data_IF_583684650046
#
_entry.id   IF_583684650046
#
_cell.length_a   1.000
_cell.length_b   1.000
_cell.length_c   1.000
_cell.angle_alpha   90.00
_cell.angle_beta   90.00
_cell.angle_gamma   90.00
#
_symmetry.space_group_name_H-M   'P 1'
#
loop_
_entity.id
_entity.type
_entity.pdbx_description
1 polymer ?
#
# COMPACT_ATOMS: atom_id res chain seq x y z
N UNK A 1 -3.77 6.95 23.33
CA UNK A 1 -5.03 6.76 22.67
C UNK A 1 -4.41 6.38 20.76
N UNK A 2 -4.74 4.82 20.52
CA UNK A 2 -4.13 4.63 19.30
C UNK A 2 -4.26 5.95 18.15
N UNK A 3 -3.02 5.97 17.72
CA UNK A 3 -3.09 6.73 16.39
C UNK A 3 -4.38 6.77 15.67
N UNK A 4 -4.76 8.08 14.87
CA UNK A 4 -6.05 7.61 13.53
C UNK A 4 -5.81 6.63 12.31
N UNK A 5 -6.21 5.81 12.02
CA UNK A 5 -5.42 5.26 10.99
C UNK A 5 -5.31 6.17 9.77
N UNK A 6 -5.63 7.23 9.28
CA UNK A 6 -5.78 8.00 7.99
C UNK A 6 -4.47 8.95 8.51
N UNK A 7 -3.92 8.69 9.58
CA UNK A 7 -2.77 9.39 9.87
C UNK A 7 -1.69 8.01 10.09
N UNK A 8 -1.91 7.42 9.46
CA UNK A 8 -0.72 6.31 9.81
C UNK A 8 0.07 6.28 8.33
N UNK A 9 1.12 7.23 8.56
CA UNK A 9 2.05 7.30 7.20
C UNK A 9 2.61 5.57 6.70
N UNK A 10 3.00 5.74 5.55
CA UNK A 10 4.01 4.28 4.81
C UNK A 10 5.01 4.00 5.81
N UNK A 11 5.63 4.75 6.68
CA UNK A 11 6.18 4.20 7.49
C UNK A 11 5.83 2.73 8.12
N UNK A 12 4.56 2.93 8.56
CA UNK A 12 3.59 1.66 9.07
C UNK A 12 3.41 -0.01 8.32
N UNK A 13 3.00 1.13 7.52
CA UNK A 13 3.18 -0.22 6.10
C UNK A 13 4.75 -1.25 6.35
N UNK A 14 5.81 -0.38 5.83
CA UNK A 14 7.06 -0.72 5.89
C UNK A 14 7.54 -1.43 7.38
N UNK A 15 7.14 -0.97 8.34
CA UNK A 15 7.02 -1.13 9.54
C UNK A 15 6.73 -2.41 10.23
N UNK A 16 5.68 -2.98 9.66
CA UNK A 16 4.47 -3.84 10.01
C UNK A 16 3.39 -4.59 9.34
N UNK A 17 3.41 -3.81 8.43
CA UNK A 17 2.09 -4.05 7.63
C UNK A 17 0.89 -4.15 8.66
N UNK A 18 0.84 -4.20 9.57
CA UNK A 18 -0.53 -3.90 10.28
C UNK A 18 -0.35 -2.60 10.18
N UNK A 19 -1.47 -1.99 10.34
CA UNK A 19 -2.22 -0.73 9.71
C UNK A 19 -3.45 -0.51 10.42
N UNK A 20 -3.43 -1.53 11.74
CA UNK A 20 -4.88 -1.23 12.70
C UNK A 20 -4.61 -0.33 13.25
N UNK A 21 -5.49 0.26 13.91
CA UNK A 21 -5.22 1.05 15.31
C UNK A 21 -5.23 0.39 16.43
N UNK A 22 -5.17 -0.93 16.43
CA UNK A 22 -4.25 -2.11 17.45
C UNK A 22 -2.71 -1.59 17.66
N UNK A 23 -2.20 -0.88 16.50
CA UNK A 23 -0.76 -1.02 16.74
C UNK A 23 -0.19 0.41 16.99
N UNK A 24 0.98 0.42 18.23
CA UNK A 24 1.69 1.25 18.68
C UNK A 24 2.55 2.09 17.26
N UNK A 25 2.95 1.35 16.41
CA UNK A 25 4.38 1.25 15.48
C UNK A 25 4.31 2.82 15.05
N UNK A 26 2.87 3.34 14.65
CA UNK A 26 3.30 4.69 14.07
C UNK A 26 3.51 5.48 15.04
N UNK A 27 3.01 5.87 16.42
CA UNK A 27 3.31 6.24 17.57
C UNK A 27 4.52 6.84 17.80
N UNK A 28 5.33 5.04 17.99
CA UNK A 28 6.48 4.77 18.12
C UNK A 28 8.03 5.49 17.11
N UNK A 29 7.23 5.26 15.74
CA UNK A 29 8.16 6.11 14.87
C UNK A 29 7.95 7.39 15.06
N UNK A 30 7.11 8.22 15.30
CA UNK A 30 6.45 9.76 15.25
C UNK A 30 7.32 10.23 16.53
N UNK A 31 7.51 9.52 17.87
CA UNK A 31 8.08 10.17 18.76
C UNK A 31 9.66 9.35 18.50
N UNK A 32 10.14 8.32 17.20
CA UNK A 32 11.88 8.10 17.49
C UNK A 32 12.00 9.32 16.46
N UNK A 33 11.34 9.75 15.79
CA UNK A 33 11.52 10.51 14.34
C UNK A 33 11.78 11.97 15.23
N UNK A 34 10.81 12.57 16.31
CA UNK A 34 11.01 13.44 16.63
C UNK A 34 12.59 13.58 17.85
N UNK A 35 12.85 12.70 18.03
CA UNK A 35 14.21 12.02 18.63
C UNK A 35 15.57 12.72 18.11
N UNK A 36 15.30 11.65 16.88
CA UNK A 36 16.06 12.46 15.83
C UNK A 36 16.39 13.60 15.13
N UNK A 37 15.39 13.88 15.00
CA UNK A 37 15.72 15.84 14.94
C UNK A 37 15.78 16.91 15.92
N UNK A 38 15.77 16.07 17.26
CA UNK A 38 16.05 16.95 18.58
C UNK A 38 17.61 16.00 18.63
N UNK A 39 18.22 15.38 18.26
CA UNK A 39 19.44 14.94 18.92
C UNK A 39 20.42 15.83 18.10
N UNK A 40 22.01 15.49 19.06
CA UNK A 40 23.48 15.48 18.63
C UNK A 40 23.44 14.90 17.50
N UNK A 41 23.47 15.10 15.89
CA UNK A 41 23.82 14.98 14.47
C UNK A 41 25.06 13.82 14.74
N UNK A 42 26.20 14.63 15.65
CA UNK A 42 27.37 13.57 15.75
C UNK A 42 27.43 12.60 16.19
N UNK A 43 26.38 12.22 17.42
CA UNK A 43 26.27 11.01 17.69
C UNK A 43 25.79 9.58 16.18
N UNK A 44 25.41 10.60 15.24
CA UNK A 44 24.44 9.59 14.37
C UNK A 44 25.76 9.44 13.32
N UNK A 45 27.02 9.70 12.63
CA UNK A 45 27.85 9.81 11.80
C UNK A 45 28.54 11.06 11.81
N UNK A 46 29.18 11.15 11.00
CA UNK A 46 30.33 12.08 10.04
C UNK A 46 29.92 12.94 9.30
N UNK A 47 29.41 12.10 8.49
CA UNK A 47 28.19 13.26 6.90
C UNK A 47 26.85 12.88 7.24
N UNK A 48 26.40 13.39 6.35
CA UNK A 48 25.10 13.21 6.51
C UNK A 48 24.47 11.83 5.80
N UNK A 49 25.04 11.14 5.01
CA UNK A 49 24.96 9.82 4.69
C UNK A 49 25.04 8.95 5.37
N UNK A 50 26.09 8.78 6.34
CA UNK A 50 26.38 7.98 7.75
C UNK A 50 24.78 8.42 9.08
N UNK A 51 24.50 9.63 8.98
CA UNK A 51 23.63 10.12 9.64
C UNK A 51 22.18 9.54 9.33
N UNK A 52 22.21 9.54 8.02
CA UNK A 52 20.89 8.85 7.41
C UNK A 52 20.97 7.58 7.63
N UNK A 53 22.04 6.59 7.43
CA UNK A 53 22.05 5.39 7.69
C UNK A 53 21.69 5.27 9.11
N UNK A 54 22.10 5.31 9.88
CA UNK A 54 21.82 5.32 11.73
C UNK A 54 20.48 5.59 11.65
N UNK A 55 20.28 7.07 11.21
CA UNK A 55 18.47 6.97 11.07
C UNK A 55 17.39 6.06 10.85
N UNK A 56 18.17 5.48 9.66
CA UNK A 56 17.10 4.32 9.24
C UNK A 56 16.94 2.98 9.84
N UNK A 57 18.48 2.86 10.85
CA UNK A 57 18.50 1.81 11.24
C UNK A 57 17.58 1.43 12.29
N UNK A 58 17.86 2.64 13.14
CA UNK A 58 16.92 3.00 14.20
C UNK A 58 15.19 2.99 14.24
N UNK A 59 15.04 3.74 12.52
CA UNK A 59 13.87 2.98 12.91
C UNK A 59 13.68 1.93 12.26
N UNK A 60 14.57 1.15 11.32
CA UNK A 60 14.31 -0.13 11.43
C UNK A 60 14.31 -0.87 12.61
N UNK A 61 14.59 -0.87 13.57
CA UNK A 61 14.44 -1.51 14.76
C UNK A 61 13.04 -1.43 15.53
N UNK A 62 12.38 -0.40 14.79
CA UNK A 62 11.03 -0.65 15.41
C UNK A 62 10.16 -1.45 14.61
N UNK A 63 11.10 -2.46 13.73
CA UNK A 63 9.97 -3.28 13.27
C UNK A 63 9.24 -4.11 13.49
N UNK A 64 8.16 -4.98 13.61
CA UNK A 64 7.69 -6.35 13.82
C UNK A 64 8.43 -7.55 13.81
N UNK A 65 8.46 -8.58 14.06
CA UNK A 65 8.84 -9.88 13.98
C UNK A 65 9.31 -10.00 12.40
N UNK A 66 9.89 -10.66 11.86
CA UNK A 66 9.85 -11.43 10.95
C UNK A 66 9.18 -12.62 10.80
N UNK A 67 8.60 -12.74 10.03
CA UNK A 67 7.35 -13.85 9.85
C UNK A 67 7.94 -14.71 8.46
N UNK A 68 8.06 -14.07 7.93
CA UNK A 68 8.78 -14.62 6.44
C UNK A 68 10.11 -14.32 6.27
N UNK A 69 11.46 -14.64 6.36
CA UNK A 69 12.39 -15.02 6.30
C UNK A 69 13.06 -14.56 4.31
N UNK A 70 13.52 -13.35 4.64
CA UNK A 70 13.83 -13.22 2.81
C UNK A 70 15.16 -12.72 2.44
N UNK A 71 16.34 -13.48 1.81
CA UNK A 71 17.26 -13.48 2.10
C UNK A 71 18.08 -11.88 1.64
N UNK A 72 17.71 -11.14 0.78
CA UNK A 72 17.65 -10.05 -0.11
C UNK A 72 16.54 -9.21 -0.48
N UNK A 73 16.73 -8.67 0.93
CA UNK A 73 15.32 -7.48 1.04
C UNK A 73 15.53 -6.33 1.73
N UNK A 74 15.24 -5.60 1.72
CA UNK A 74 15.60 -3.67 2.00
C UNK A 74 14.31 -3.13 2.67
N UNK A 75 14.51 -2.24 3.94
CA UNK A 75 13.54 -1.03 3.74
C UNK A 75 14.53 -0.43 3.46
N UNK A 76 13.79 0.73 2.80
CA UNK A 76 13.70 1.49 1.79
C UNK A 76 13.41 3.19 2.50
N UNK A 77 13.81 3.80 2.68
CA UNK A 77 13.64 5.38 2.68
C UNK A 77 13.78 6.41 1.84
N UNK A 78 13.31 7.56 1.68
CA UNK A 78 13.54 8.48 0.67
C UNK A 78 13.52 9.86 1.43
N UNK A 79 14.33 10.61 1.16
CA UNK A 79 14.62 12.21 1.97
C UNK A 79 14.62 13.50 0.94
N UNK A 80 13.49 14.25 1.45
CA UNK A 80 12.89 15.48 0.16
C UNK A 80 14.09 15.83 0.44
N UNK A 81 15.26 16.62 0.38
CA UNK A 81 16.01 17.51 1.20
C UNK A 81 16.96 16.89 1.63
N UNK A 82 18.41 17.82 1.49
CA UNK A 82 19.61 17.56 1.49
C UNK A 82 20.45 17.73 2.63
N UNK A 83 18.83 18.04 3.68
CA UNK A 83 19.50 18.48 5.28
C UNK A 83 18.58 17.21 6.08
N UNK A 84 16.81 16.73 5.47
CA UNK A 84 16.59 15.87 6.45
C UNK A 84 17.41 14.28 6.47
N UNK A 85 17.07 14.67 7.72
CA UNK A 85 17.59 13.22 8.75
C UNK A 85 16.42 12.00 8.89
N UNK A 86 15.11 12.26 8.57
CA UNK A 86 13.94 11.08 8.79
C UNK A 86 13.71 11.29 7.56
N UNK A 87 13.43 10.27 6.44
CA UNK A 87 12.99 9.88 5.55
C UNK A 87 11.62 10.58 5.43
N UNK A 88 11.10 10.49 4.34
CA UNK A 88 9.42 11.29 4.24
C UNK A 88 8.78 10.02 3.75
N UNK A 89 8.98 9.22 2.85
CA UNK A 89 8.47 8.25 2.18
C UNK A 89 9.30 6.76 2.61
N UNK A 90 8.21 5.46 2.83
CA UNK A 90 8.90 4.30 3.00
C UNK A 90 8.52 3.00 1.95
N UNK A 91 9.70 2.15 1.86
CA UNK A 91 8.92 0.85 0.63
C UNK A 91 9.69 0.06 1.61
N UNK A 92 9.48 -1.35 0.64
CA UNK A 92 10.29 -2.49 1.23
C UNK A 92 10.46 -3.26 -0.73
N UNK A 93 12.06 -3.26 -0.62
CA UNK A 93 12.83 -3.73 -2.25
C UNK A 93 13.11 -5.51 -2.09
N UNK A 94 12.66 -6.18 -2.44
CA UNK A 94 12.53 -7.61 -2.42
C UNK A 94 13.68 -7.71 -3.58
N UNK A 95 15.05 -7.62 -3.05
CA UNK A 95 15.78 -8.15 -4.42
C UNK A 95 15.74 -9.61 -4.68
N UNK A 96 15.48 -10.26 -3.53
CA UNK A 96 15.58 -12.39 -4.39
C UNK A 96 14.52 -12.38 -5.16
N UNK A 97 13.20 -11.56 -5.13
CA UNK A 97 12.34 -11.90 -5.99
C UNK A 97 12.12 -10.66 -6.81
N UNK A 98 12.98 -9.57 -7.14
CA UNK A 98 13.20 -8.56 -7.65
C UNK A 98 11.31 -7.69 -7.82
N UNK A 99 11.28 -7.54 -6.73
CA UNK A 99 10.16 -6.53 -6.52
C UNK A 99 10.24 -5.46 -5.40
N UNK A 100 9.54 -4.65 -5.58
CA UNK A 100 9.39 -3.44 -4.83
C UNK A 100 8.06 -3.19 -4.06
N UNK A 101 7.53 -3.21 -2.44
CA UNK A 101 6.24 -3.06 -2.42
C UNK A 101 6.29 -1.60 -1.58
N UNK A 102 5.17 -0.92 -2.31
CA UNK A 102 5.22 0.18 -1.59
C UNK A 102 3.50 0.88 -0.97
N UNK A 103 3.17 1.81 0.14
CA UNK A 103 1.96 2.08 0.73
C UNK A 103 1.67 3.49 0.17
N UNK A 104 0.74 4.08 0.67
CA UNK A 104 -0.12 5.62 0.20
C UNK A 104 -1.01 5.62 1.70
N UNK A 105 -0.90 6.34 2.05
CA UNK A 105 -1.85 6.99 3.24
C UNK A 105 -3.27 6.87 2.46
N UNK A 106 -3.62 7.05 1.04
CA UNK A 106 -4.69 7.24 0.69
C UNK A 106 -4.97 6.64 -0.64
N UNK A 107 -4.42 5.08 0.15
CA UNK A 107 -4.89 3.63 -0.91
C UNK A 107 -5.42 2.65 -0.02
N UNK A 108 -6.21 1.93 -0.98
CA UNK A 108 -6.75 0.63 -0.19
C UNK A 108 -5.88 -0.38 -0.41
N UNK A 109 -5.05 -0.41 -1.32
CA UNK A 109 -4.07 -1.56 -1.60
C UNK A 109 -2.70 -1.40 -1.72
N UNK A 110 -2.07 -2.49 -1.10
CA UNK A 110 -0.48 -2.06 -1.55
C UNK A 110 -0.38 -2.19 -3.24
N UNK A 111 0.61 -1.50 -3.31
CA UNK A 111 1.45 -1.32 -4.44
C UNK A 111 2.25 -2.39 -4.57
N UNK A 112 2.50 -3.05 -5.65
CA UNK A 112 3.71 -4.05 -5.73
C UNK A 112 4.33 -3.76 -7.70
N UNK A 113 5.28 -3.35 -7.65
CA UNK A 113 6.25 -2.90 -8.85
C UNK A 113 7.51 -4.09 -9.28
N UNK A 114 7.64 -4.50 -10.33
CA UNK A 114 8.53 -6.03 -10.58
C UNK A 114 9.54 -5.34 -11.12
N UNK A 115 9.95 -4.10 -10.14
CA UNK A 115 11.66 -3.61 -9.95
C UNK A 115 11.89 -3.08 -9.11
N UNK A 116 13.21 -3.42 -8.59
CA UNK A 116 14.13 -3.12 -7.69
C UNK A 116 14.90 -1.88 -7.91
N UNK A 117 14.90 -1.19 -6.81
CA UNK A 117 16.29 0.26 -7.16
C UNK A 117 18.07 -0.64 -7.59
N UNK A 118 18.38 0.07 -8.25
CA UNK A 118 19.85 -0.50 -8.20
C UNK A 118 20.40 1.02 -7.78
N UNK A 119 21.41 0.37 -6.66
CA UNK A 119 22.27 1.72 -5.99
C UNK A 119 23.24 2.53 -6.90
N UNK A 120 23.13 3.76 -6.54
CA UNK A 120 23.74 4.93 -7.33
C UNK A 120 22.87 5.36 -8.14
N UNK A 121 21.75 4.57 -8.48
CA UNK A 121 20.94 5.04 -9.68
C UNK A 121 19.13 5.86 -9.02
N UNK A 122 18.60 6.87 -9.94
CA UNK A 122 16.99 6.99 -9.22
C UNK A 122 16.42 5.93 -9.69
N UNK A 123 15.62 5.94 -8.86
CA UNK A 123 14.00 4.79 -8.62
C UNK A 123 12.98 5.33 -8.14
N UNK A 124 12.01 5.05 -8.75
CA UNK A 124 10.90 5.28 -8.53
C UNK A 124 9.85 4.24 -7.79
N UNK A 125 9.05 4.53 -6.27
CA UNK A 125 8.80 3.49 -5.48
C UNK A 125 7.36 3.44 -6.63
N UNK A 126 6.84 2.65 -5.85
CA UNK A 126 5.10 2.53 -6.29
C UNK A 126 4.03 3.47 -6.17
N UNK A 127 4.53 4.09 -5.29
CA UNK A 127 3.19 5.21 -5.10
C UNK A 127 3.78 6.94 -5.48
N UNK A 128 4.87 6.73 -6.16
CA UNK A 128 5.78 8.18 -6.45
C UNK A 128 5.21 8.29 -7.75
N UNK A 129 4.88 10.10 -8.28
CA UNK A 129 4.16 10.13 -9.31
C UNK A 129 5.89 10.41 -9.78
N UNK A 130 6.93 10.57 -9.44
CA UNK A 130 8.33 10.80 -10.19
C UNK A 130 9.58 9.73 -9.43
N UNK A 131 10.87 9.41 -9.91
CA UNK A 131 11.88 8.72 -9.37
C UNK A 131 12.20 9.45 -8.46
N UNK A 132 12.50 9.24 -6.75
CA UNK A 132 13.73 9.85 -6.68
C UNK A 132 15.32 9.69 -6.90
N UNK A 133 16.05 10.36 -6.64
CA UNK A 133 17.32 11.04 -6.85
C UNK A 133 18.34 10.01 -6.00
N UNK A 134 19.19 9.48 -6.31
CA UNK A 134 19.96 8.05 -6.30
C UNK A 134 20.38 8.35 -4.62
N UNK A 135 21.01 9.97 -4.17
CA UNK A 135 21.66 9.97 -3.41
C UNK A 135 20.43 10.59 -2.32
N UNK A 136 19.37 10.23 -2.52
CA UNK A 136 17.92 10.62 -1.24
C UNK A 136 17.67 9.51 -1.16
N UNK A 137 18.15 8.22 -1.45
CA UNK A 137 17.50 7.02 -1.35
C UNK A 137 18.53 6.37 -0.16
N UNK A 138 18.25 6.07 1.07
CA UNK A 138 18.64 5.05 1.56
C UNK A 138 18.26 3.27 1.76
N UNK A 139 19.29 2.44 1.91
CA UNK A 139 18.60 1.13 1.73
C UNK A 139 19.03 0.52 3.47
N UNK A 140 18.23 -0.36 4.12
CA UNK A 140 18.18 -0.77 4.91
C UNK A 140 18.27 -2.44 5.10
N UNK A 141 19.62 -3.01 5.11
CA UNK A 141 18.70 -4.96 4.68
C UNK A 141 17.95 -5.42 5.89
N UNK A 142 17.04 -5.77 5.66
CA UNK A 142 16.41 -6.23 7.21
C UNK A 142 16.34 -8.14 6.38
N UNK A 143 15.84 -8.57 7.68
CA UNK A 143 15.56 -10.37 7.74
C UNK A 143 14.66 -11.18 6.38
N UNK A 144 13.45 -9.59 6.33
CA UNK A 144 11.95 -10.74 6.03
C UNK A 144 10.97 -9.80 6.13
N UNK A 145 9.82 -10.38 5.41
CA UNK A 145 8.40 -9.65 5.74
C UNK A 145 7.81 -10.09 7.16
N UNK A 146 7.24 -8.92 7.55
CA UNK A 146 6.58 -9.15 8.97
C UNK A 146 5.19 -9.79 8.61
N UNK A 147 4.45 -10.46 9.61
CA UNK A 147 2.84 -11.03 9.41
C UNK A 147 2.53 -10.27 8.92
N UNK A 148 1.94 -8.69 9.78
CA UNK A 148 1.22 -7.59 8.44
C UNK A 148 0.87 -7.96 7.06
N UNK A 149 2.28 -8.32 6.77
CA UNK A 149 2.93 -7.74 5.64
C UNK A 149 3.00 -8.94 4.44
N UNK A 150 3.26 -10.22 5.12
CA UNK A 150 2.68 -11.33 4.70
C UNK A 150 1.06 -11.30 4.24
N UNK A 151 0.28 -10.79 5.11
CA UNK A 151 -1.14 -11.03 5.43
C UNK A 151 -1.67 -10.37 3.81
N UNK A 152 -1.16 -8.96 4.04
CA UNK A 152 -1.58 -7.98 2.88
C UNK A 152 -1.09 -8.52 1.45
N UNK A 153 0.39 -8.97 1.50
CA UNK A 153 0.57 -9.52 0.16
C UNK A 153 -0.32 -10.86 -0.50
N UNK A 154 -0.53 -11.97 0.69
CA UNK A 154 -1.66 -12.48 0.71
C UNK A 154 -2.57 -12.52 -0.27
N UNK A 155 -3.50 -11.34 0.66
CA UNK A 155 -4.97 -10.65 0.19
C UNK A 155 -4.82 -10.14 -0.72
N UNK A 156 -4.02 -9.40 -0.82
CA UNK A 156 -3.79 -7.90 -1.68
C UNK A 156 -4.92 -6.77 -1.45
N UNK A 157 -5.22 -6.23 -0.06
CA UNK A 157 -6.01 -5.75 0.46
C UNK A 157 -5.63 -5.77 2.03
N UNK A 158 -6.06 -4.46 2.48
CA UNK A 158 -5.41 -3.55 3.54
C UNK A 158 -6.54 -4.44 4.80
N UNK A 159 -6.49 -4.19 5.55
CA UNK A 159 -7.57 -4.41 6.79
C UNK A 159 -8.71 -3.41 6.55
N UNK A 160 -9.93 -3.87 6.97
CA UNK A 160 -11.41 -3.63 6.42
C UNK A 160 -11.27 -1.61 7.36
N UNK A 161 -10.80 -1.40 8.33
CA UNK A 161 -10.94 -0.33 9.23
C UNK A 161 -9.92 1.30 8.43
N UNK A 162 -8.76 0.29 7.84
CA UNK A 162 -7.99 0.96 6.63
C UNK A 162 -8.58 1.33 5.59
N UNK A 163 -9.62 0.73 4.90
CA UNK A 163 -10.04 1.03 4.02
C UNK A 163 -11.39 2.11 4.23
N UNK A 164 -12.16 1.43 5.03
CA UNK A 164 -12.85 2.94 5.22
C UNK A 164 -12.36 4.34 6.03
N UNK A 165 -11.01 4.27 6.88
CA UNK A 165 -10.40 5.52 6.63
C UNK A 165 -10.34 6.03 5.22
N UNK A 166 -9.88 5.23 4.40
CA UNK A 166 -9.56 6.27 3.00
C UNK A 166 -11.20 6.57 2.68
N UNK A 167 -11.93 5.99 2.69
CA UNK A 167 -13.44 6.17 1.85
C UNK A 167 -13.23 7.45 3.01
N UNK A 168 -13.02 7.38 4.26
CA UNK A 168 -13.80 8.59 4.97
C UNK A 168 -12.45 10.13 4.62
N UNK A 169 -11.65 9.77 4.35
CA UNK A 169 -10.40 10.70 3.68
C UNK A 169 -10.76 11.05 2.34
N UNK A 170 -11.54 10.96 1.40
CA UNK A 170 -12.11 10.49 -0.11
C UNK A 170 -13.08 11.87 0.53
N UNK A 171 -14.06 11.28 1.33
CA UNK A 171 -15.30 12.43 1.53
C UNK A 171 -14.83 13.58 1.80
N UNK A 172 -14.25 13.60 3.27
CA UNK A 172 -13.21 15.05 3.57
C UNK A 172 -12.93 15.70 2.58
N UNK A 173 -11.80 15.37 1.91
CA UNK A 173 -11.55 16.31 0.60
C UNK A 173 -12.83 16.93 -0.87
N UNK A 174 -13.55 16.00 -0.94
CA UNK A 174 -14.82 16.17 -1.48
C UNK A 174 -15.63 17.17 -0.77
N UNK A 175 -16.06 16.95 0.36
CA UNK A 175 -16.07 18.37 0.93
C UNK A 175 -15.77 19.44 1.30
N UNK A 176 -14.37 19.51 1.48
CA UNK A 176 -13.22 20.79 1.18
C UNK A 176 -13.53 20.99 -0.61
N UNK A 177 -13.76 20.84 -1.24
CA UNK A 177 -14.14 21.01 -2.63
C UNK A 177 -15.01 21.86 -3.15
N UNK A 178 -16.21 21.28 -2.53
CA UNK A 178 -17.60 21.38 -2.63
C UNK A 178 -17.28 23.41 -1.57
N UNK A 179 -16.88 23.33 -0.52
CA UNK A 179 -16.97 24.66 0.16
C UNK A 179 -16.01 25.54 -0.87
N UNK A 180 -14.87 25.12 -0.95
CA UNK A 180 -14.44 26.07 -2.37
C UNK A 180 -15.04 26.42 -3.33
N UNK A 181 -15.62 25.95 -3.74
CA UNK A 181 -16.82 25.89 -5.07
C UNK A 181 -17.75 26.97 -4.67
N UNK A 182 -18.14 26.49 -3.36
CA UNK A 182 -19.76 27.37 -2.77
C UNK A 182 -19.23 28.85 -2.84
N UNK A 183 -17.63 28.95 -1.99
CA UNK A 183 -17.09 29.98 -1.65
C UNK A 183 -16.65 30.81 -2.91
N UNK A 184 -16.65 30.26 -4.15
CA UNK A 184 -16.51 30.87 -4.90
C UNK A 184 -17.41 31.47 -5.90
N UNK A 185 -18.47 30.43 -5.76
CA UNK A 185 -19.61 30.94 -6.55
C UNK A 185 -20.34 31.87 -5.96
N UNK A 186 -20.40 32.32 -4.58
CA UNK A 186 -20.71 32.69 -3.53
C UNK A 186 -20.22 34.45 -4.01
N UNK A 187 -19.32 34.38 -4.13
CA UNK A 187 -18.63 35.85 -4.32
C UNK A 187 -18.77 36.07 -5.42
N UNK A 188 -19.14 35.09 -6.57
CA UNK A 188 -19.71 35.57 -8.06
C UNK A 188 -21.53 35.94 -8.26
N UNK A 189 -22.04 35.57 -7.68
CA UNK A 189 -23.50 36.01 -7.40
C UNK A 189 -23.76 37.10 -6.53
N UNK A 190 -22.72 37.21 -5.33
CA UNK A 190 -22.56 38.61 -4.63
C UNK A 190 -21.23 39.56 -5.22
N UNK A 191 -21.23 39.59 -6.44
CA UNK A 191 -19.59 40.72 -6.47
C UNK A 191 -19.66 41.73 -6.61
N UNK A 192 -20.52 42.51 -6.12
CA UNK A 192 -21.00 43.99 -5.58
C UNK A 192 -20.30 44.05 -4.23
N UNK A 193 -20.36 43.32 -3.76
CA UNK A 193 -19.87 43.12 -2.26
C UNK A 193 -18.60 42.55 -2.13
N UNK A 194 -17.37 42.44 -3.46
CA UNK A 194 -16.27 42.36 -3.26
C UNK A 194 -16.19 42.77 -4.78
N UNK A 195 -15.59 44.53 -4.29
CA UNK A 195 -14.98 45.63 -5.07
C UNK A 195 -13.63 44.92 -6.19
N UNK A 196 -12.94 44.30 -5.44
CA UNK A 196 -11.46 44.27 -6.43
C UNK A 196 -11.71 42.69 -7.23
N UNK A 197 -12.98 42.25 -7.16
CA UNK A 197 -13.11 41.01 -7.98
C UNK A 197 -13.94 41.44 -9.11
N UNK A 198 -14.85 42.59 -8.30
CA UNK A 198 -15.66 42.96 -9.67
C UNK A 198 -15.23 43.66 -10.58
N UNK A 199 -13.95 43.21 -11.17
CA UNK A 199 -13.44 43.59 -12.68
C UNK A 199 -13.94 42.27 -13.78
N UNK A 200 -13.59 42.79 -14.85
CA UNK A 200 -13.77 41.35 -16.10
C UNK A 200 -13.19 40.31 -15.65
N UNK A 201 -11.69 41.01 -15.93
CA UNK A 201 -11.06 39.32 -15.03
C UNK A 201 -11.43 38.93 -13.63
N UNK A 202 -11.92 39.85 -12.52
CA UNK A 202 -11.86 39.02 -11.09
C UNK A 202 -13.19 37.95 -11.49
N UNK A 203 -14.19 38.46 -11.98
CA UNK A 203 -15.08 37.74 -12.82
C UNK A 203 -14.79 36.04 -13.59
N UNK A 204 -13.82 36.53 -14.51
CA UNK A 204 -13.42 35.17 -15.14
C UNK A 204 -12.82 34.49 -14.04
N UNK A 205 -12.27 34.92 -13.60
CA UNK A 205 -11.28 34.18 -12.54
C UNK A 205 -12.38 33.33 -11.32
N UNK A 206 -13.30 34.05 -10.70
CA UNK A 206 -13.92 33.47 -10.07
C UNK A 206 -15.08 31.94 -10.94
N UNK A 207 -15.22 32.33 -11.80
CA UNK A 207 -15.89 31.47 -13.41
C UNK A 207 -14.79 30.28 -13.03
N UNK A 208 -13.89 30.37 -13.83
CA UNK A 208 -12.74 29.27 -13.65
C UNK A 208 -12.49 28.49 -12.63
N UNK A 209 -12.69 29.32 -11.38
CA UNK A 209 -12.50 28.51 -9.61
C UNK A 209 -14.00 27.86 -9.84
N UNK A 210 -14.77 28.42 -10.06
CA UNK A 210 -16.18 27.21 -10.11
C UNK A 210 -15.65 25.60 -11.08
N UNK A 211 -15.30 26.06 -11.73
CA UNK A 211 -15.61 25.40 -13.14
C UNK A 211 -14.05 23.96 -12.39
N UNK A 212 -13.46 24.96 -11.99
CA UNK A 212 -12.14 24.39 -11.89
C UNK A 212 -12.77 23.13 -10.74
N UNK A 213 -13.10 23.36 -9.43
CA UNK A 213 -13.40 22.72 -8.35
C UNK A 213 -14.94 21.54 -8.32
N UNK A 214 -15.83 22.70 -9.53
CA UNK A 214 -16.63 21.19 -9.82
C UNK A 214 -16.61 20.09 -10.55
N UNK A 215 -14.83 20.39 -11.79
CA UNK A 215 -14.54 19.13 -12.13
C UNK A 215 -13.66 18.38 -11.27
N UNK A 216 -13.23 18.98 -10.59
CA UNK A 216 -12.41 18.41 -9.09
C UNK A 216 -13.49 17.36 -8.20
N UNK A 217 -14.61 18.09 -8.28
CA UNK A 217 -15.65 17.57 -7.39
C UNK A 217 -15.74 15.94 -8.13
N UNK A 218 -16.17 15.71 -9.26
CA UNK A 218 -16.88 15.12 -10.01
C UNK A 218 -15.73 14.01 -10.05
N UNK A 219 -14.30 14.21 -10.25
CA UNK A 219 -13.36 13.13 -10.41
C UNK A 219 -13.41 12.62 -9.25
N UNK A 220 -13.57 12.99 -8.11
CA UNK A 220 -13.37 12.61 -6.71
C UNK A 220 -14.55 11.55 -6.47
N UNK A 221 -15.87 11.95 -6.90
CA UNK A 221 -16.56 11.32 -6.59
C UNK A 221 -17.19 9.98 -7.21
N UNK A 222 -16.46 9.98 -8.38
CA UNK A 222 -15.75 8.87 -9.42
C UNK A 222 -15.33 7.99 -8.63
N UNK A 223 -13.93 8.52 -8.23
CA UNK A 223 -12.70 7.89 -7.60
C UNK A 223 -13.30 7.20 -6.70
N UNK A 224 -14.57 7.45 -5.71
CA UNK A 224 -15.19 7.14 -4.78
C UNK A 224 -16.25 6.20 -4.43
N UNK A 225 -16.71 6.86 -5.43
CA UNK A 225 -17.70 5.14 -6.23
C UNK A 225 -17.29 4.19 -6.79
N UNK A 226 -15.82 4.19 -7.59
CA UNK A 226 -15.44 3.19 -7.70
C UNK A 226 -14.85 2.14 -6.97
N UNK A 227 -14.47 2.92 -5.28
CA UNK A 227 -14.08 2.46 -3.92
C UNK A 227 -14.74 1.90 -3.71
N UNK A 228 -16.06 2.47 -3.53
CA UNK A 228 -17.31 1.91 -2.71
C UNK A 228 -17.69 0.72 -3.62
N UNK A 229 -17.47 1.01 -4.75
CA UNK A 229 -18.19 -0.55 -5.74
C UNK A 229 -17.25 -1.59 -5.58
N UNK A 230 -15.98 -1.71 -5.71
CA UNK A 230 -14.93 -2.36 -5.49
C UNK A 230 -14.38 -3.03 -4.02
N UNK A 231 -15.79 -3.33 -2.98
CA UNK A 231 -15.34 -4.30 -1.85
C UNK A 231 -14.67 -5.58 -2.62
N UNK A 232 -13.47 -5.78 -2.60
CA UNK A 232 -12.24 -6.26 -3.49
C UNK A 232 -12.66 -7.57 -4.30
N UNK A 233 -13.32 -7.28 -5.81
CA UNK A 233 -12.81 -8.41 -6.77
C UNK A 233 -11.34 -7.72 -6.92
N UNK A 234 -10.35 -8.40 -6.37
CA UNK A 234 -8.81 -8.10 -6.80
C UNK A 234 -8.58 -7.33 -7.65
N UNK A 235 -8.15 -6.25 -7.09
CA UNK A 235 -7.30 -4.59 -7.88
C UNK A 235 -6.96 -5.84 -9.20
N UNK A 236 -7.41 -4.97 -10.86
CA UNK A 236 -6.05 -5.39 -11.77
C UNK A 236 -5.20 -4.65 -11.62
N UNK A 237 -4.06 -6.03 -11.63
CA UNK A 237 -2.72 -5.28 -11.64
C UNK A 237 -2.31 -4.20 -12.42
N UNK A 238 -0.84 -3.76 -11.52
CA UNK A 238 -0.23 -2.31 -12.76
C UNK A 238 -0.21 -2.87 -13.99
N UNK A 239 0.34 -1.59 -15.25
CA UNK A 239 1.01 -2.18 -16.41
C UNK A 239 2.10 -1.33 -15.54
N UNK A 240 3.33 -2.55 -16.76
CA UNK A 240 4.47 -2.26 -17.30
C UNK A 240 4.44 -0.64 -17.52
N UNK A 241 5.42 0.05 -16.85
CA UNK A 241 5.92 1.45 -17.93
C UNK A 241 6.38 1.28 -19.84
N UNK A 242 7.20 -0.40 -19.90
CA UNK A 242 7.09 -0.26 -21.09
C UNK A 242 6.26 -1.58 -21.76
N UNK A 243 5.07 -0.78 -22.04
CA UNK A 243 3.89 -1.88 -23.14
C UNK A 243 4.07 -3.55 -22.76
N UNK A 244 5.19 -4.28 -22.07
CA UNK A 244 5.14 -5.64 -22.08
C UNK A 244 4.18 -5.78 -20.72
N UNK A 245 3.22 -6.55 -20.85
CA UNK A 245 1.93 -6.84 -19.81
C UNK A 245 3.06 -7.92 -19.09
N UNK A 246 3.17 -7.50 -17.83
CA UNK A 246 3.92 -8.78 -17.43
C UNK A 246 2.26 -9.14 -16.65
N UNK A 247 2.42 -10.27 -17.15
CA UNK A 247 1.31 -11.01 -16.44
C UNK A 247 1.54 -11.47 -15.59
N UNK A 248 0.99 -11.31 -14.15
CA UNK A 248 0.85 -11.75 -13.02
C UNK A 248 1.41 -13.72 -13.37
N UNK A 249 0.97 -14.29 -14.15
CA UNK A 249 1.15 -15.58 -14.22
C UNK A 249 2.80 -15.94 -14.13
N UNK A 250 3.96 -14.79 -14.70
CA UNK A 250 4.82 -15.07 -14.53
C UNK A 250 5.70 -14.22 -13.23
N UNK A 251 5.10 -13.38 -12.53
CA UNK A 251 5.86 -12.50 -11.82
C UNK A 251 4.80 -13.26 -10.28
N UNK A 252 3.94 -13.91 -10.58
CA UNK A 252 3.48 -14.25 -9.40
C UNK A 252 3.35 -15.95 -9.58
N UNK A 253 3.93 -16.66 -10.86
CA UNK A 253 4.76 -18.35 -10.78
C UNK A 253 5.97 -17.61 -9.62
N UNK A 254 6.74 -17.19 -9.55
CA UNK A 254 7.79 -16.96 -8.45
C UNK A 254 7.23 -16.57 -7.36
N UNK A 255 6.35 -15.48 -7.09
CA UNK A 255 5.92 -15.08 -5.70
C UNK A 255 4.79 -16.34 -5.31
N UNK A 256 4.10 -16.39 -6.06
CA UNK A 256 3.32 -17.43 -5.51
C UNK A 256 3.71 -18.94 -5.44
N UNK A 257 4.88 -19.33 -6.41
CA UNK A 257 5.47 -20.33 -6.31
C UNK A 257 6.58 -20.18 -4.84
N UNK A 258 7.34 -19.11 -4.26
CA UNK A 258 8.10 -18.78 -3.40
C UNK A 258 6.81 -19.04 -2.42
N UNK A 259 6.11 -18.32 -2.32
CA UNK A 259 4.83 -18.19 -1.37
C UNK A 259 4.13 -19.34 -1.08
N UNK A 260 3.53 -19.87 -1.89
CA UNK A 260 3.41 -21.38 -1.42
C UNK A 260 4.17 -22.42 -1.63
N UNK A 261 5.30 -22.63 -1.67
CA UNK A 261 6.71 -23.44 -1.35
C UNK A 261 6.69 -23.17 0.16
N UNK A 262 6.53 -22.24 0.35
CA UNK A 262 6.56 -21.55 2.00
C UNK A 262 5.60 -21.85 3.06
N UNK A 263 4.15 -21.70 2.31
CA UNK A 263 3.15 -22.13 3.15
C UNK A 263 3.10 -23.83 3.39
N UNK A 264 3.44 -24.51 1.98
CA UNK A 264 3.48 -25.81 2.50
C UNK A 264 4.13 -26.20 3.04
N UNK A 265 5.77 -25.62 3.28
CA UNK A 265 7.12 -26.43 4.51
C UNK A 265 6.41 -25.70 5.57
N UNK A 266 5.70 -25.19 5.94
CA UNK A 266 5.14 -24.37 7.16
C UNK A 266 3.78 -24.98 7.51
N UNK A 267 2.87 -25.21 6.59
CA UNK A 267 2.00 -26.55 6.69
C UNK A 267 2.73 -27.93 7.64
N UNK A 268 3.91 -28.30 7.03
CA UNK A 268 4.65 -28.98 7.35
C UNK A 268 4.91 -29.38 8.70
N UNK A 269 6.11 -28.16 8.58
CA UNK A 269 6.78 -28.09 10.06
C UNK A 269 5.20 -27.71 11.33
N UNK A 270 4.22 -27.33 11.07
CA UNK A 270 3.20 -27.10 11.75
C UNK A 270 2.49 -28.23 12.23
N UNK A 271 2.38 -29.28 11.70
CA UNK A 271 1.82 -31.01 11.80
C UNK A 271 2.67 -31.22 12.31
N UNK A 272 4.28 -31.53 11.81
CA UNK A 272 4.88 -32.31 12.98
C UNK A 272 5.49 -31.87 14.10
N UNK A 273 5.20 -30.34 14.46
CA UNK A 273 5.28 -29.63 15.61
C UNK A 273 4.13 -30.00 16.77
N UNK A 274 2.51 -30.08 15.86
CA UNK A 274 1.33 -30.64 16.25
C UNK A 274 1.61 -32.45 16.22
N UNK A 275 2.25 -33.01 16.41
CA UNK A 275 2.51 -34.36 16.65
C UNK A 275 3.12 -34.54 18.17
N UNK A 276 2.52 -34.28 19.00
CA UNK A 276 2.76 -34.29 20.00
C UNK A 276 2.17 -36.17 20.32
N UNK A 277 3.70 -37.05 20.06
CA UNK A 277 3.74 -38.02 21.11
C UNK A 277 3.62 -37.79 22.42
N UNK A 278 2.63 -37.95 23.01
CA UNK A 278 1.75 -37.53 24.63
C UNK A 278 1.26 -36.32 24.56
N UNK A 279 -0.10 -36.60 24.55
CA UNK A 279 -1.28 -36.04 25.20
C UNK A 279 -2.97 -36.98 24.74
N UNK A 280 -3.34 -37.65 26.03
CA UNK A 280 -4.57 -38.91 25.95
C UNK A 280 -5.44 -38.47 25.77
N UNK A 281 -5.78 -37.39 24.66
CA UNK A 281 -7.44 -36.93 24.43
C UNK A 281 -7.47 -36.45 22.65
N UNK A 282 -8.02 -36.91 22.26
CA UNK A 282 -8.24 -36.68 20.80
C UNK A 282 -8.75 -35.39 20.78
N UNK A 283 -8.23 -34.05 19.98
CA UNK A 283 -8.83 -33.13 19.63
C UNK A 283 -10.20 -33.63 18.88
N UNK A 284 -11.28 -32.99 19.30
CA UNK A 284 -12.74 -33.80 18.74
C UNK A 284 -12.97 -33.28 17.09
N UNK A 285 -13.42 -34.63 16.79
CA UNK A 285 -13.21 -34.91 15.28
C UNK A 285 -14.44 -33.67 14.25
N UNK A 286 -15.10 -33.01 15.24
CA UNK A 286 -15.92 -32.07 15.20
C UNK A 286 -15.48 -30.68 14.71
N UNK A 287 -13.71 -30.42 15.13
CA UNK A 287 -13.34 -29.10 14.56
C UNK A 287 -12.73 -29.80 13.53
N UNK A 288 -11.63 -30.78 13.54
CA UNK A 288 -10.98 -31.10 12.25
C UNK A 288 -11.73 -31.31 11.15
N UNK A 289 -13.12 -31.67 11.05
CA UNK A 289 -14.24 -31.80 10.29
C UNK A 289 -14.37 -30.02 9.94
N UNK A 290 -14.77 -29.49 10.83
CA UNK A 290 -15.42 -28.40 10.38
C UNK A 290 -14.20 -27.41 9.55
N UNK A 291 -12.84 -27.75 9.85
CA UNK A 291 -11.58 -27.05 9.23
C UNK A 291 -11.53 -27.09 7.92
N UNK A 292 -11.78 -29.02 8.00
CA UNK A 292 -11.68 -29.60 6.28
C UNK A 292 -12.88 -29.17 5.15
N UNK A 293 -13.94 -29.30 6.26
CA UNK A 293 -14.94 -28.64 5.27
C UNK A 293 -15.37 -27.17 5.05
N UNK A 294 -14.84 -26.43 6.08
CA UNK A 294 -14.82 -24.69 5.51
C UNK A 294 -13.55 -24.78 4.53
N UNK A 295 -12.34 -25.30 4.40
CA UNK A 295 -11.48 -25.32 3.42
C UNK A 295 -11.79 -26.04 1.94
N UNK A 296 -12.50 -27.17 2.24
CA UNK A 296 -13.27 -28.18 1.37
C UNK A 296 -14.27 -27.18 0.26
N UNK A 297 -14.99 -26.55 0.94
CA UNK A 297 -16.11 -25.23 0.49
C UNK A 297 -15.28 -24.27 -0.16
N UNK A 298 -13.78 -24.07 0.36
CA UNK A 298 -13.46 -22.80 -0.19
C UNK A 298 -12.11 -23.46 -1.15
N UNK A 299 -12.13 -24.49 -1.39
CA UNK A 299 -11.68 -25.04 -2.92
C UNK A 299 -12.37 -24.99 -4.13
N UNK A 300 -14.04 -25.96 -3.51
CA UNK A 300 -14.68 -26.20 -4.78
C UNK A 300 -15.15 -24.78 -5.18
N UNK A 301 -15.34 -24.06 -4.26
CA UNK A 301 -16.07 -22.27 -4.83
C UNK A 301 -14.66 -21.63 -5.66
N UNK A 302 -13.98 -21.76 -5.92
CA UNK A 302 -12.45 -21.57 -6.53
C UNK A 302 -12.84 -22.44 -7.78
N UNK A 303 -13.03 -23.79 -7.83
CA UNK A 303 -13.40 -24.53 -9.11
C UNK A 303 -14.62 -23.99 -9.36
N UNK A 304 -15.29 -24.13 -9.08
CA UNK A 304 -16.60 -23.50 -9.77
C UNK A 304 -16.50 -22.14 -10.65
N UNK A 305 -15.88 -21.60 -9.57
CA UNK A 305 -15.44 -19.82 -10.48
C UNK A 305 -14.74 -20.18 -11.36
N UNK A 306 -13.59 -21.00 -11.53
CA UNK A 306 -12.99 -21.19 -13.29
C UNK A 306 -13.64 -22.23 -14.03
N UNK A 307 -14.76 -23.24 -14.03
CA UNK A 307 -15.55 -23.71 -14.87
C UNK A 307 -16.12 -22.64 -15.77
N UNK A 308 -16.67 -21.50 -14.57
CA UNK A 308 -17.60 -20.39 -15.50
C UNK A 308 -17.25 -19.79 -16.43
N UNK A 309 -15.54 -19.48 -16.12
CA UNK A 309 -14.88 -18.59 -17.38
C UNK A 309 -14.20 -19.61 -18.16
N UNK A 310 -14.11 -20.77 -17.98
CA UNK A 310 -13.83 -21.52 -19.63
C UNK A 310 -15.00 -21.63 -21.01
N UNK A 311 -16.21 -21.28 -19.82
CA UNK A 311 -17.44 -21.70 -20.86
C UNK A 311 -17.72 -20.47 -22.23
N UNK A 312 -16.53 -19.21 -21.58
CA UNK A 312 -17.15 -17.80 -22.08
C UNK A 312 -16.00 -17.62 -23.17
N UNK A 313 -15.26 -18.42 -23.97
CA UNK A 313 -14.28 -17.97 -24.91
C UNK A 313 -14.39 -18.83 -25.77
N UNK A 314 -15.58 -19.33 -25.75
CA UNK A 314 -15.91 -20.49 -27.25
C UNK A 314 -16.74 -19.73 -28.31
N UNK A 315 -17.14 -18.93 -28.48
CA UNK A 315 -17.89 -18.22 -29.56
C UNK A 315 -17.06 -17.38 -30.85
N UNK A 316 -16.34 -18.39 -31.68
CA UNK A 316 -15.98 -17.42 -32.99
C UNK A 316 -17.22 -17.17 -33.65
N UNK A 317 -17.12 -15.72 -34.84
CA UNK A 317 -17.92 -15.50 -35.01
C UNK A 317 -18.11 -15.82 -36.38
N UNK A 318 -18.82 -16.50 -37.44
CA UNK A 318 -18.80 -17.25 -38.19
C UNK A 318 -19.12 -15.83 -39.52
N UNK A 319 -18.52 -15.83 -40.84
CA UNK A 319 -18.60 -14.38 -41.55
C UNK A 319 -19.81 -14.67 -42.45
N UNK A 320 -21.19 -13.45 -42.79
CA UNK A 320 -21.89 -13.09 -42.91
C UNK A 320 -21.51 -13.16 -44.95
N UNK A 321 -21.73 -14.07 -45.71
CA UNK A 321 -21.92 -13.69 -47.54
C UNK A 321 -22.98 -13.55 -47.86
N UNK A 322 -23.01 -12.57 -48.58
CA UNK A 322 -23.83 -12.19 -49.43
C UNK A 322 -23.63 -12.91 -50.85
#
# INVERSE_FOLDING_TARGET
>A
MPYPIGDQACSTWALSGDESSLTNIHQKFMELADNLLNQDRSKLGNNLQEQRLEAMRQIVALRDPTEYPVENIYFCGCFNSKEDLVASHFWIEDHTHGITTDTFINRDSVVVIDEVGIEGKPFRSGCEGKAFPADQITRVKIDGYTKGQVDILINYTRPQAVIESVIQAQKDDILSSIRLRDESQYKLDNITKFPHRNTENGRKQLNNEVIKFTNQILMKEQKLEELMLDLPKKPPLPQSRNGNRIDIYEGSSKLRTAMTGALKARQAIIIKELDPETIDHPPSSSLVRSLNSTLDNFVNRLSTIVDRFSLNNSTSPTPIRK
#
